data_IF_509411135255
#
_entry.id   IF_509411135255
#
_cell.length_a   1.000
_cell.length_b   1.000
_cell.length_c   1.000
_cell.angle_alpha   90.00
_cell.angle_beta   90.00
_cell.angle_gamma   90.00
#
_symmetry.space_group_name_H-M   'P 1'
#
loop_
_entity.id
_entity.type
_entity.pdbx_description
1 polymer ?
#
# COMPACT_ATOMS: atom_id res chain seq x y z
N UNK A 1 -7.14 -1.16 -5.32
CA UNK A 1 -7.41 -2.43 -4.85
C UNK A 1 -7.77 -2.97 -3.66
N UNK A 2 -7.15 -2.85 -3.12
CA UNK A 2 -6.79 -3.23 -1.44
C UNK A 2 -8.38 -2.77 -0.96
N UNK A 3 -8.80 -1.22 -1.27
CA UNK A 3 -9.72 -1.11 0.16
C UNK A 3 -11.30 -1.70 -0.78
N UNK A 4 -11.72 -2.09 -2.24
CA UNK A 4 -12.52 -3.07 -2.72
C UNK A 4 -12.42 -3.99 -2.27
N UNK A 5 -11.25 -4.60 -1.61
CA UNK A 5 -11.37 -5.82 -1.41
C UNK A 5 -11.86 -6.31 -0.13
N UNK A 6 -11.34 -5.18 1.10
CA UNK A 6 -11.41 -4.92 2.18
C UNK A 6 -13.07 -4.54 2.19
N UNK A 7 -13.98 -3.86 1.05
CA UNK A 7 -15.31 -3.95 1.00
C UNK A 7 -15.89 -5.32 0.55
N UNK A 8 -15.18 -5.84 0.09
CA UNK A 8 -16.20 -7.22 -0.88
C UNK A 8 -15.91 -8.29 0.33
N UNK A 9 -14.73 -8.21 1.32
CA UNK A 9 -14.58 -9.19 2.73
C UNK A 9 -15.69 -8.78 3.37
N UNK A 10 -16.36 -7.32 3.67
CA UNK A 10 -17.31 -6.79 4.57
C UNK A 10 -16.07 -6.52 5.84
N UNK A 11 -15.09 -6.29 5.90
CA UNK A 11 -14.46 -5.73 6.70
C UNK A 11 -15.05 -4.42 7.74
N UNK A 12 -15.49 -4.76 8.68
CA UNK A 12 -16.23 -3.65 9.73
C UNK A 12 -15.63 -2.19 9.91
N UNK A 13 -13.74 -2.41 9.77
CA UNK A 13 -13.03 -0.84 9.74
C UNK A 13 -13.42 0.47 8.41
N UNK A 14 -13.78 1.11 9.36
CA UNK A 14 -14.13 2.93 8.18
C UNK A 14 -12.59 2.36 7.35
N UNK A 15 -12.91 2.38 5.86
CA UNK A 15 -11.37 2.72 5.04
C UNK A 15 -11.54 4.35 4.42
N UNK A 16 -10.26 4.48 4.65
CA UNK A 16 -9.45 6.30 3.95
C UNK A 16 -8.75 6.20 3.25
N UNK A 17 -8.95 6.72 2.47
CA UNK A 17 -7.91 7.55 1.05
C UNK A 17 -7.41 8.59 1.40
N UNK A 18 -6.08 9.15 1.60
CA UNK A 18 -5.50 10.21 1.60
C UNK A 18 -5.25 10.64 0.08
N UNK A 19 -5.50 11.56 -0.15
CA UNK A 19 -5.20 12.61 -1.44
C UNK A 19 -4.68 13.95 -1.20
N UNK A 20 -3.56 14.45 -2.32
CA UNK A 20 -3.21 15.61 -2.07
C UNK A 20 -4.59 16.70 -2.12
N UNK A 21 -4.68 17.73 -1.00
CA UNK A 21 -5.24 18.85 -0.37
C UNK A 21 -5.55 20.06 -2.50
N UNK A 22 -4.73 19.92 -2.97
CA UNK A 22 -4.82 20.89 -4.34
C UNK A 22 -5.56 19.92 -5.35
N UNK A 23 -5.41 18.64 -5.15
CA UNK A 23 -6.97 18.07 -6.48
C UNK A 23 -7.94 18.17 -6.12
N UNK A 24 -8.27 18.56 -5.00
CA UNK A 24 -9.85 19.26 -4.41
C UNK A 24 -9.89 20.81 -4.43
N UNK A 25 -9.10 21.45 -4.47
CA UNK A 25 -9.48 22.89 -5.15
C UNK A 25 -9.86 23.66 -6.27
N UNK A 26 -8.54 22.36 -7.53
CA UNK A 26 -9.07 23.08 -9.26
C UNK A 26 -10.07 23.05 -9.36
N UNK A 27 -11.37 22.76 -8.72
CA UNK A 27 -12.96 22.97 -8.59
C UNK A 27 -12.99 24.28 -8.73
N UNK A 28 -12.42 25.50 -8.73
CA UNK A 28 -12.94 26.80 -7.82
C UNK A 28 -12.20 28.13 -9.13
N UNK A 29 -11.82 27.54 -9.72
CA UNK A 29 -11.59 29.11 -10.96
C UNK A 29 -10.69 28.97 -12.62
N UNK A 30 -10.50 27.97 -12.94
CA UNK A 30 -9.82 27.98 -14.45
C UNK A 30 -10.39 27.10 -15.35
N UNK A 31 -11.03 27.58 -16.30
CA UNK A 31 -11.76 26.67 -17.16
C UNK A 31 -10.78 26.69 -18.40
N UNK A 32 -9.54 26.79 -18.65
CA UNK A 32 -8.66 26.82 -19.31
C UNK A 32 -7.15 26.37 -19.41
N UNK A 33 -6.67 25.41 -18.32
CA UNK A 33 -5.67 24.61 -19.06
C UNK A 33 -6.26 23.39 -18.71
N UNK A 34 -5.05 22.75 -19.72
CA UNK A 34 -5.95 21.02 -20.44
C UNK A 34 -5.71 20.18 -19.25
N UNK A 35 -6.51 19.70 -18.54
CA UNK A 35 -6.65 19.31 -17.77
C UNK A 35 -6.06 17.66 -17.64
N UNK A 36 -4.92 17.83 -16.46
CA UNK A 36 -3.98 17.01 -16.62
C UNK A 36 -4.76 14.95 -17.17
N UNK A 37 -4.74 14.73 -18.32
CA UNK A 37 -5.48 13.26 -18.45
C UNK A 37 -5.68 12.64 -16.91
N UNK A 38 -4.15 11.95 -16.30
CA UNK A 38 -4.23 11.24 -15.49
C UNK A 38 -4.62 11.81 -14.13
N UNK A 39 -4.53 12.89 -13.84
CA UNK A 39 -5.99 13.89 -12.72
C UNK A 39 -6.57 13.99 -12.88
N UNK A 40 -7.60 13.63 -14.31
CA UNK A 40 -9.06 13.21 -14.53
C UNK A 40 -9.17 12.42 -13.56
N UNK A 41 -8.51 10.79 -14.46
CA UNK A 41 -8.82 9.56 -14.32
C UNK A 41 -8.51 9.75 -12.45
N UNK A 42 -7.76 10.01 -11.91
CA UNK A 42 -7.79 9.87 -10.66
C UNK A 42 -8.68 10.52 -9.54
N UNK A 43 -9.37 11.93 -9.98
CA UNK A 43 -10.69 12.34 -9.16
C UNK A 43 -11.47 11.86 -9.81
N UNK A 44 -11.75 10.60 -11.02
CA UNK A 44 -12.73 9.87 -11.28
C UNK A 44 -12.54 8.63 -10.64
N UNK A 45 -11.52 7.97 -10.24
CA UNK A 45 -10.96 6.96 -9.02
C UNK A 45 -11.83 7.05 -7.82
N UNK A 46 -11.27 7.90 -7.43
CA UNK A 46 -11.59 8.74 -6.04
C UNK A 46 -13.05 8.35 -5.60
N UNK A 47 -13.74 9.40 -6.89
CA UNK A 47 -15.12 9.67 -6.57
C UNK A 47 -15.78 8.22 -6.29
N UNK A 48 -15.03 7.12 -7.41
CA UNK A 48 -15.84 5.81 -7.49
C UNK A 48 -15.43 5.26 -5.98
N UNK A 49 -14.16 5.28 -5.44
CA UNK A 49 -13.97 4.48 -4.11
C UNK A 49 -15.39 4.86 -3.41
N UNK A 50 -15.15 6.23 -3.38
CA UNK A 50 -16.31 6.77 -2.01
C UNK A 50 -17.31 6.49 -2.54
N UNK A 51 -18.04 6.45 -3.40
CA UNK A 51 -19.76 6.05 -4.37
C UNK A 51 -19.75 4.23 -3.50
N UNK A 52 -18.81 3.48 -4.37
CA UNK A 52 -18.96 1.74 -4.86
C UNK A 52 -18.33 0.89 -3.21
N UNK A 53 -17.22 1.40 -2.70
CA UNK A 53 -16.66 1.02 -1.82
C UNK A 53 -16.96 1.47 -0.21
N UNK A 54 -17.28 2.93 -0.22
CA UNK A 54 -17.77 3.72 1.10
C UNK A 54 -16.35 4.12 1.29
N UNK A 55 -15.52 4.62 0.68
CA UNK A 55 -13.91 4.92 0.81
C UNK A 55 -14.37 6.30 1.49
N UNK A 56 -13.88 7.02 2.73
CA UNK A 56 -13.35 7.79 2.96
C UNK A 56 -12.35 8.77 2.73
N UNK A 57 -12.88 9.69 1.68
CA UNK A 57 -11.46 10.73 1.09
C UNK A 57 -11.05 11.44 2.14
N UNK A 58 -10.12 11.74 2.29
CA UNK A 58 -9.37 12.70 3.09
C UNK A 58 -8.59 13.59 2.31
N UNK A 59 -8.36 14.81 2.20
CA UNK A 59 -7.12 15.55 1.42
C UNK A 59 -5.92 15.79 2.76
N UNK A 60 -4.87 15.48 2.02
CA UNK A 60 -3.59 15.88 2.99
C UNK A 60 -2.85 16.76 2.47
N UNK A 61 -2.62 17.56 3.45
CA UNK A 61 -1.18 18.38 2.88
C UNK A 61 -0.04 18.24 2.46
N UNK A 62 0.89 18.53 1.82
CA UNK A 62 2.20 18.01 1.84
C UNK A 62 3.00 17.88 3.18
N UNK A 63 3.93 16.77 3.48
CA UNK A 63 5.04 16.57 4.57
C UNK A 63 5.91 17.59 4.47
N UNK A 64 6.50 17.82 3.10
CA UNK A 64 7.76 18.85 2.96
C UNK A 64 7.41 19.54 1.70
N UNK A 65 7.19 20.79 2.22
CA UNK A 65 7.36 21.85 1.35
C UNK A 65 8.49 22.25 0.77
N UNK A 66 8.30 22.23 -1.13
CA UNK A 66 9.54 22.80 -1.56
C UNK A 66 9.64 24.24 -1.43
N UNK A 67 11.20 25.09 -0.99
CA UNK A 67 11.40 26.18 -0.97
C UNK A 67 11.29 27.06 -1.55
N UNK A 68 11.88 26.55 -2.66
CA UNK A 68 11.76 27.32 -4.17
C UNK A 68 10.71 26.99 -5.25
N UNK A 69 9.94 28.74 -5.50
CA UNK A 69 8.59 28.37 -6.72
C UNK A 69 9.26 28.19 -8.15
N UNK A 70 10.93 28.51 -8.35
CA UNK A 70 12.01 27.89 -9.30
C UNK A 70 12.11 26.81 -10.06
N UNK A 71 11.72 25.72 -9.18
CA UNK A 71 11.62 24.19 -9.86
C UNK A 71 10.61 23.57 -9.50
N UNK A 72 9.64 22.95 -10.67
CA UNK A 72 8.37 22.94 -10.31
C UNK A 72 8.20 20.93 -9.49
N UNK A 73 9.35 20.68 -8.81
CA UNK A 73 9.04 19.46 -7.74
C UNK A 73 9.42 20.15 -6.59
N UNK A 74 8.57 19.06 -5.95
CA UNK A 74 7.59 18.35 -5.87
C UNK A 74 6.95 18.58 -4.24
N UNK A 75 5.61 18.33 -4.13
CA UNK A 75 5.29 18.54 -3.15
C UNK A 75 5.36 16.57 -2.68
N UNK A 76 5.77 16.97 -1.33
CA UNK A 76 6.28 15.39 -0.65
C UNK A 76 5.26 14.80 0.03
N UNK A 77 4.29 14.42 -0.29
CA UNK A 77 3.33 13.24 0.53
C UNK A 77 3.93 12.66 1.34
N UNK A 78 3.88 12.11 2.35
CA UNK A 78 4.07 11.16 3.56
C UNK A 78 3.05 10.46 4.39
N UNK A 79 3.65 9.37 4.56
CA UNK A 79 2.49 8.33 5.79
C UNK A 79 2.19 8.96 6.99
N UNK A 80 3.01 10.17 7.12
CA UNK A 80 3.26 10.48 8.39
C UNK A 80 1.62 11.68 8.77
N UNK A 81 1.19 11.92 7.33
CA UNK A 81 -0.01 12.54 7.10
C UNK A 81 -1.11 11.80 7.94
N UNK A 82 -1.24 10.39 8.48
CA UNK A 82 -2.08 9.34 8.79
C UNK A 82 -2.42 10.21 10.58
N UNK A 83 -1.23 10.29 11.06
CA UNK A 83 -1.13 11.01 12.50
C UNK A 83 -2.02 11.96 12.33
N UNK A 84 -2.29 12.89 11.10
CA UNK A 84 -2.97 13.93 11.27
C UNK A 84 -4.74 13.40 11.35
N UNK A 85 -5.24 12.28 11.45
CA UNK A 85 -6.31 11.53 11.20
C UNK A 85 -7.08 11.58 12.73
N UNK A 86 -7.25 12.36 13.13
CA UNK A 86 -7.49 12.44 15.06
C UNK A 86 -8.77 11.98 15.00
N UNK A 87 -9.56 12.30 14.20
CA UNK A 87 -11.27 11.43 14.25
C UNK A 87 -11.28 9.75 14.35
N UNK A 88 -9.56 9.41 14.26
CA UNK A 88 -9.62 7.92 14.65
C UNK A 88 -8.76 7.43 15.62
N UNK A 89 -8.96 6.61 16.63
CA UNK A 89 -8.00 6.15 17.53
C UNK A 89 -7.19 5.12 17.27
N UNK A 90 -7.42 4.58 15.62
CA UNK A 90 -5.88 3.80 15.24
C UNK A 90 -6.18 3.92 13.84
N UNK A 91 -5.09 3.75 13.35
CA UNK A 91 -5.02 3.48 11.39
C UNK A 91 -4.29 2.90 11.25
N UNK A 92 -4.67 1.44 10.31
CA UNK A 92 -3.79 0.54 10.13
C UNK A 92 -3.65 0.70 8.50
N UNK A 93 -2.09 1.20 8.32
CA UNK A 93 -1.90 1.27 6.78
C UNK A 93 -1.24 0.06 6.15
N UNK A 94 -1.64 0.14 5.18
CA UNK A 94 -1.85 -1.55 4.37
C UNK A 94 -0.88 -0.81 2.55
N UNK A 95 0.29 -0.81 3.07
CA UNK A 95 1.29 -0.67 1.91
C UNK A 95 0.62 -1.56 0.30
N UNK A 96 0.58 -0.62 -0.42
CA UNK A 96 -0.27 -1.49 -1.93
C UNK A 96 0.66 -1.07 -3.26
N UNK A 97 1.02 -1.82 -4.04
CA UNK A 97 0.07 -3.12 -4.91
C UNK A 97 0.24 -4.12 -4.02
N UNK A 98 -1.32 -4.85 -3.34
CA UNK A 98 -1.25 -5.79 -3.09
C UNK A 98 -3.29 -6.77 -3.00
N UNK A 99 -3.23 -7.85 -2.69
CA UNK A 99 -4.57 -8.36 -2.89
C UNK A 99 -4.69 -8.85 -0.96
N UNK A 100 -5.88 -8.19 -0.60
CA UNK A 100 -6.45 -8.93 0.44
C UNK A 100 -7.26 -10.51 0.06
N UNK A 101 -6.62 -11.56 0.66
CA UNK A 101 -7.69 -12.77 0.76
C UNK A 101 -8.31 -13.05 1.87
N UNK A 102 -8.19 -12.15 2.82
CA UNK A 102 -9.00 -12.83 4.45
C UNK A 102 -8.79 -11.76 5.03
N UNK A 103 -9.45 -10.42 5.33
CA UNK A 103 -9.42 -9.21 5.89
C UNK A 103 -9.70 -9.27 7.55
N UNK A 104 -10.37 -10.47 8.43
CA UNK A 104 -10.10 -10.81 9.53
C UNK A 104 -9.33 -10.90 10.07
N UNK A 105 -8.11 -11.24 10.55
CA UNK A 105 -6.83 -10.69 10.94
C UNK A 105 -6.05 -9.58 10.88
N UNK A 106 -6.53 -8.81 9.94
CA UNK A 106 -6.17 -7.33 9.46
C UNK A 106 -7.10 -6.81 10.53
N UNK A 107 -8.32 -7.22 10.12
CA UNK A 107 -9.00 -6.38 11.37
C UNK A 107 -9.01 -6.47 12.85
N UNK A 108 -8.32 -7.78 13.36
CA UNK A 108 -7.84 -8.05 14.39
C UNK A 108 -6.83 -7.31 14.93
N UNK A 109 -5.83 -7.21 14.15
CA UNK A 109 -5.21 -6.37 14.78
C UNK A 109 -5.03 -5.21 14.59
N UNK A 110 -5.75 -4.48 13.76
CA UNK A 110 -6.52 -2.88 14.41
C UNK A 110 -7.09 -2.59 15.49
N UNK A 111 -7.96 -4.03 15.57
CA UNK A 111 -9.04 -3.65 16.65
C UNK A 111 -8.24 -4.42 18.36
N UNK A 112 -7.17 -5.54 18.19
CA UNK A 112 -6.85 -5.55 19.43
C UNK A 112 -5.84 -5.67 19.79
N UNK A 113 -4.99 -5.39 18.76
CA UNK A 113 -3.33 -4.99 19.61
C UNK A 113 -3.04 -3.91 20.55
N UNK A 114 -2.37 -3.49 21.14
CA UNK A 114 -2.13 -2.84 22.67
C UNK A 114 -1.93 -1.55 21.94
N UNK A 115 -2.66 -0.62 23.07
CA UNK A 115 -2.74 0.94 22.68
C UNK A 115 -1.01 1.18 22.34
N UNK A 116 -0.51 1.01 21.47
CA UNK A 116 0.68 1.80 21.06
C UNK A 116 0.94 3.25 20.11
N UNK A 117 1.76 4.02 20.40
CA UNK A 117 1.70 5.83 19.49
C UNK A 117 1.82 4.80 17.91
N UNK A 118 2.78 3.69 17.83
CA UNK A 118 2.74 2.79 16.94
C UNK A 118 4.11 1.65 16.76
N UNK A 119 3.14 0.91 15.96
CA UNK A 119 3.48 -0.24 15.91
C UNK A 119 3.74 -0.94 14.06
N UNK A 120 4.47 -1.64 13.55
CA UNK A 120 5.08 -2.26 12.60
C UNK A 120 5.08 -3.44 12.73
N UNK A 121 5.73 -4.12 10.89
CA UNK A 121 5.73 -5.65 11.24
C UNK A 121 7.19 -5.74 11.38
N UNK A 122 7.52 -6.84 12.15
CA UNK A 122 8.40 -7.52 12.38
C UNK A 122 9.63 -7.51 11.59
N UNK A 123 10.43 -7.07 11.45
CA UNK A 123 11.22 -7.00 9.77
C UNK A 123 11.77 -8.62 9.82
N UNK A 124 11.03 -9.71 9.26
CA UNK A 124 11.72 -11.09 8.89
C UNK A 124 12.75 -11.11 8.25
N UNK A 125 13.60 -11.29 9.52
CA UNK A 125 15.26 -11.39 9.20
C UNK A 125 15.46 -12.79 7.70
N UNK A 126 14.48 -13.49 7.59
CA UNK A 126 14.21 -14.37 6.66
C UNK A 126 14.39 -14.26 5.10
N UNK A 127 14.26 -13.23 4.66
CA UNK A 127 14.18 -12.72 3.00
C UNK A 127 13.71 -12.93 2.55
N UNK A 128 11.95 -12.91 3.59
CA UNK A 128 11.18 -13.65 2.77
C UNK A 128 10.17 -12.21 1.86
N UNK A 129 10.97 -10.81 2.03
CA UNK A 129 10.26 -9.61 0.95
C UNK A 129 9.06 -9.21 1.48
N UNK A 130 9.15 -8.90 2.75
CA UNK A 130 7.90 -8.66 3.58
C UNK A 130 8.76 -7.32 4.44
N UNK A 131 8.48 -6.41 4.31
CA UNK A 131 9.54 -5.07 4.83
C UNK A 131 8.10 -4.38 6.38
N UNK A 132 9.02 -3.91 7.44
CA UNK A 132 8.19 -3.30 8.20
C UNK A 132 7.33 -2.11 7.65
N UNK A 133 7.28 -1.55 7.11
CA UNK A 133 6.77 -0.52 6.48
C UNK A 133 5.63 -1.23 5.29
N UNK A 134 5.21 -1.97 5.04
CA UNK A 134 4.26 -3.19 4.91
C UNK A 134 3.01 -2.76 4.90
N UNK A 135 2.93 -3.21 6.39
CA UNK A 135 1.95 -2.86 7.54
C UNK A 135 2.06 -2.18 8.15
N UNK A 136 1.72 -0.62 9.14
CA UNK A 136 2.02 0.13 10.02
C UNK A 136 0.49 0.64 10.74
N UNK A 137 0.62 0.21 11.99
CA UNK A 137 -0.58 0.22 13.27
C UNK A 137 -0.34 2.05 13.27
N UNK A 138 -0.96 3.01 13.37
CA UNK A 138 -0.88 4.31 14.34
C UNK A 138 -1.37 4.78 15.13
N UNK A 139 -1.22 5.13 16.38
CA UNK A 139 -2.15 5.95 17.15
C UNK A 139 -2.05 7.67 16.62
N UNK A 140 -3.31 8.09 16.03
CA UNK A 140 -3.22 9.05 15.88
C UNK A 140 -2.88 10.86 16.72
N UNK A 141 -1.79 11.36 16.59
CA UNK A 141 -1.63 12.44 17.51
C UNK A 141 -1.25 13.65 16.85
N UNK A 142 -1.67 14.97 17.58
CA UNK A 142 -1.05 16.05 16.65
C UNK A 142 0.16 15.77 17.54
N UNK A 143 0.71 15.78 18.56
CA UNK A 143 2.03 15.87 19.07
C UNK A 143 2.70 14.95 18.45
N UNK A 144 2.22 13.71 18.18
CA UNK A 144 3.09 13.08 17.17
C UNK A 144 3.45 13.31 15.47
N UNK A 145 2.57 14.12 15.42
CA UNK A 145 2.59 14.36 14.01
C UNK A 145 3.23 15.65 13.64
N UNK A 146 3.28 16.16 14.74
CA UNK A 146 4.30 17.72 14.45
C UNK A 146 5.88 17.43 14.87
N UNK A 147 5.94 16.38 15.89
CA UNK A 147 7.17 15.51 16.06
C UNK A 147 7.90 14.77 14.67
N UNK A 148 6.77 13.71 14.03
CA UNK A 148 7.17 13.46 12.74
C UNK A 148 7.58 14.14 11.74
N UNK A 149 6.92 14.85 11.65
CA UNK A 149 7.04 16.40 10.59
C UNK A 149 8.60 17.26 10.67
N UNK A 150 9.13 17.19 11.68
CA UNK A 150 10.24 17.83 12.32
C UNK A 150 11.35 17.16 12.07
N UNK A 151 11.07 15.93 12.34
CA UNK A 151 12.36 14.81 12.24
C UNK A 151 12.32 14.89 10.90
N UNK A 152 11.27 14.97 9.60
CA UNK A 152 11.35 14.62 7.83
C UNK A 152 12.21 15.50 7.60
N UNK A 153 11.64 16.73 8.47
CA UNK A 153 12.58 18.00 7.35
C UNK A 153 14.20 17.99 7.75
N UNK A 154 14.44 17.28 8.69
CA UNK A 154 16.06 17.17 8.73
C UNK A 154 16.54 16.36 7.86
N UNK A 155 15.86 15.12 7.56
CA UNK A 155 15.93 14.09 5.79
C UNK A 155 16.08 14.23 4.43
N UNK A 156 17.15 14.66 4.57
CA UNK A 156 17.80 15.09 2.71
C UNK A 156 17.15 14.34 1.60
N UNK A 157 16.65 12.80 2.03
CA UNK A 157 16.12 11.95 0.81
C UNK A 157 15.35 11.40 1.52
N UNK A 158 14.08 11.56 1.70
CA UNK A 158 12.44 10.92 1.82
C UNK A 158 12.05 10.16 1.47
N UNK A 159 12.02 9.13 2.36
CA UNK A 159 10.74 8.07 1.66
C UNK A 159 10.16 7.41 2.66
N UNK A 160 9.00 6.58 2.74
CA UNK A 160 7.93 6.71 3.80
C UNK A 160 8.86 4.93 4.08
N UNK A 161 9.74 4.95 3.88
CA UNK A 161 10.56 3.37 4.58
C UNK A 161 11.40 3.86 5.73
N UNK A 162 11.70 5.13 5.72
CA UNK A 162 12.04 5.78 6.97
C UNK A 162 11.51 5.98 8.05
N UNK A 163 10.59 6.03 8.10
CA UNK A 163 9.38 6.31 9.19
C UNK A 163 9.50 5.12 10.52
N UNK A 164 9.89 3.44 9.99
CA UNK A 164 9.98 2.55 10.65
C UNK A 164 10.81 3.31 11.41
N UNK A 165 12.38 3.94 11.18
CA UNK A 165 13.49 4.07 11.80
C UNK A 165 13.12 5.20 12.38
N UNK A 166 12.14 6.38 12.57
CA UNK A 166 12.10 7.27 13.10
C UNK A 166 11.77 6.54 14.62
N UNK A 167 10.93 5.77 15.07
CA UNK A 167 10.50 5.15 16.51
C UNK A 167 11.45 4.39 17.34
N UNK A 168 12.12 4.67 18.53
CA UNK A 168 12.80 4.06 18.96
C UNK A 168 12.41 2.54 19.45
N UNK A 169 11.22 2.68 19.94
CA UNK A 169 10.87 1.35 20.39
C UNK A 169 9.35 0.70 19.98
N UNK A 170 9.02 0.68 18.65
CA UNK A 170 7.72 0.31 18.24
C UNK A 170 7.54 -0.99 18.82
N UNK A 171 6.17 -0.97 18.63
CA UNK A 171 5.46 -2.45 18.92
C UNK A 171 5.46 -3.19 17.83
N UNK A 172 6.06 -4.34 17.71
CA UNK A 172 6.42 -5.69 16.61
C UNK A 172 5.39 -6.36 16.35
N UNK A 173 4.66 -6.34 15.35
CA UNK A 173 3.40 -7.11 15.19
C UNK A 173 3.53 -8.84 14.20
N UNK A 174 3.81 -9.83 14.29
CA UNK A 174 4.08 -10.78 13.78
C UNK A 174 3.56 -11.01 12.20
N UNK A 175 4.56 -11.19 11.62
CA UNK A 175 4.42 -10.94 10.00
C UNK A 175 3.38 -12.82 9.77
N UNK A 176 3.84 -13.33 10.84
CA UNK A 176 3.70 -14.89 10.37
C UNK A 176 2.97 -15.42 12.37
N UNK A 177 2.25 -15.94 12.84
CA UNK A 177 1.86 -17.06 13.53
C UNK A 177 1.93 -18.70 13.35
N UNK A 178 2.02 -19.16 14.03
CA UNK A 178 1.74 -20.76 13.72
C UNK A 178 0.51 -21.38 13.26
N UNK A 179 -0.32 -19.86 13.44
CA UNK A 179 -1.70 -20.47 12.80
C UNK A 179 -2.21 -19.92 11.44
N UNK A 180 -0.85 -18.80 11.39
CA UNK A 180 -1.74 -17.63 10.17
C UNK A 180 -0.57 -17.00 9.88
N UNK A 181 -0.66 -16.84 8.88
CA UNK A 181 0.00 -15.60 7.73
C UNK A 181 -0.62 -14.35 7.46
N UNK A 182 0.14 -13.35 8.11
CA UNK A 182 -0.68 -11.86 8.50
C UNK A 182 -0.14 -11.06 6.83
N UNK A 183 0.35 -11.48 6.22
CA UNK A 183 1.57 -10.91 4.79
C UNK A 183 2.59 -11.70 4.66
N UNK A 184 2.18 -11.76 3.27
CA UNK A 184 3.59 -12.61 2.52
C UNK A 184 3.67 -11.74 1.31
N UNK A 185 4.89 -12.02 0.92
CA UNK A 185 5.43 -10.91 -0.98
C UNK A 185 5.76 -12.12 -1.62
N UNK A 186 5.29 -11.69 -3.05
CA UNK A 186 5.28 -12.55 -3.79
C UNK A 186 6.30 -13.02 -4.30
N UNK A 187 7.14 -12.40 -3.96
CA UNK A 187 8.62 -12.38 -4.83
C UNK A 187 8.87 -14.03 -3.76
N UNK A 188 8.74 -14.28 -2.77
CA UNK A 188 9.24 -15.89 -2.07
C UNK A 188 8.61 -16.67 -3.16
N UNK A 189 8.12 -16.70 -3.75
CA UNK A 189 7.46 -17.37 -4.99
C UNK A 189 8.70 -18.01 -6.10
N UNK A 190 10.00 -17.17 -6.08
CA UNK A 190 11.10 -17.36 -6.59
C UNK A 190 12.08 -17.80 -6.30
N UNK A 191 11.93 -18.13 -4.66
CA UNK A 191 12.68 -19.12 -3.73
C UNK A 191 12.13 -20.30 -3.73
N UNK A 192 10.81 -20.47 -4.02
CA UNK A 192 9.86 -21.71 -3.88
C UNK A 192 10.97 -23.22 -3.79
N UNK A 193 11.01 -23.87 -2.86
CA UNK A 193 12.06 -25.28 -3.15
C UNK A 193 11.03 -26.40 -3.98
N UNK A 194 11.68 -27.55 -3.94
CA UNK A 194 11.02 -28.82 -4.97
C UNK A 194 10.07 -28.97 -4.61
N UNK A 195 9.20 -29.21 -3.18
CA UNK A 195 7.80 -29.63 -2.43
C UNK A 195 6.80 -28.86 -2.26
N UNK A 196 6.68 -27.52 -3.23
CA UNK A 196 6.23 -26.58 -2.90
C UNK A 196 4.95 -26.49 -3.05
N UNK A 197 3.83 -25.90 -2.18
CA UNK A 197 2.36 -26.55 -2.50
C UNK A 197 1.36 -24.99 -2.64
N UNK A 198 1.12 -24.90 -3.56
CA UNK A 198 0.24 -23.74 -3.61
C UNK A 198 -0.70 -23.61 -2.92
N UNK A 199 -1.62 -24.46 -2.62
CA UNK A 199 -2.70 -24.11 -1.59
C UNK A 199 -2.49 -24.37 -0.69
N UNK A 200 -1.75 -24.58 0.23
CA UNK A 200 -0.59 -24.45 1.69
C UNK A 200 -0.32 -22.95 1.50
N UNK A 201 0.43 -22.44 0.55
CA UNK A 201 0.56 -20.85 0.08
C UNK A 201 -0.06 -19.83 0.40
N UNK A 202 -0.96 -20.28 0.16
CA UNK A 202 -2.52 -19.76 -0.54
C UNK A 202 -3.71 -19.85 0.92
N UNK A 203 -3.45 -20.59 1.81
CA UNK A 203 -4.15 -20.86 2.80
C UNK A 203 -3.54 -20.36 3.69
N UNK A 204 -4.41 -19.63 4.69
CA UNK A 204 -4.53 -18.85 5.84
C UNK A 204 -3.36 -18.25 5.61
N UNK A 205 -3.45 -17.03 4.95
CA UNK A 205 -3.21 -16.00 4.43
C UNK A 205 -3.48 -14.09 4.56
N UNK A 206 -3.48 -13.57 4.87
CA UNK A 206 -4.45 -12.63 5.03
C UNK A 206 -4.51 -10.92 3.74
N UNK A 207 -2.88 -11.05 3.63
CA UNK A 207 -2.53 -10.17 2.56
C UNK A 207 -1.15 -10.76 1.32
N UNK A 208 -1.58 -10.71 0.09
CA UNK A 208 -0.70 -10.97 -0.79
C UNK A 208 0.15 -9.33 -1.14
N UNK A 209 1.44 -9.43 -0.41
CA UNK A 209 2.12 -7.73 -1.19
C UNK A 209 2.77 -8.36 -2.29
N UNK A 210 2.67 -7.58 -3.87
CA UNK A 210 3.44 -7.26 -4.40
C UNK A 210 4.53 -6.76 -4.53
N UNK A 211 5.49 -7.26 -3.59
CA UNK A 211 7.04 -6.61 -3.61
C UNK A 211 7.54 -7.90 -4.70
N UNK A 212 7.78 -7.90 -5.78
CA UNK A 212 8.29 -8.47 -6.88
C UNK A 212 10.02 -8.15 -7.40
N UNK A 213 11.45 -8.66 -6.63
CA UNK A 213 12.83 -7.84 -7.22
C UNK A 213 13.08 -8.08 -8.70
N UNK A 214 11.58 -8.78 -9.50
CA UNK A 214 12.11 -9.35 -10.91
C UNK A 214 10.90 -8.15 -11.59
N UNK A 215 10.60 -7.97 -11.16
CA UNK A 215 9.28 -7.09 -11.74
C UNK A 215 9.27 -5.62 -11.26
N UNK A 216 9.07 -4.24 -11.93
CA UNK A 216 8.52 -3.22 -11.69
C UNK A 216 7.32 -2.80 -11.19
N UNK A 217 6.72 -3.97 -11.22
CA UNK A 217 4.76 -3.83 -10.54
C UNK A 217 3.65 -4.58 -11.01
N UNK A 218 2.90 -5.30 -10.69
CA UNK A 218 1.83 -5.93 -10.92
C UNK A 218 0.75 -4.62 -11.85
N UNK A 219 1.17 -3.24 -11.82
CA UNK A 219 0.29 -2.96 -12.40
C UNK A 219 0.92 -2.33 -13.74
N UNK A 220 1.66 -2.80 -14.04
CA UNK A 220 2.65 -2.67 -15.23
C UNK A 220 2.57 -3.78 -16.09
N UNK A 221 2.50 -3.75 -17.61
CA UNK A 221 2.29 -4.43 -18.46
C UNK A 221 4.08 -4.44 -19.20
N UNK A 222 4.57 -5.68 -18.96
CA UNK A 222 5.76 -5.70 -18.96
C UNK A 222 6.34 -6.77 -20.46
N UNK A 223 7.10 -6.32 -21.18
CA UNK A 223 7.21 -6.93 -22.36
C UNK A 223 7.66 -8.34 -22.19
N UNK A 224 7.09 -9.77 -23.16
CA UNK A 224 6.99 -10.74 -22.56
C UNK A 224 8.23 -11.39 -22.41
N UNK A 225 9.51 -11.32 -23.14
CA UNK A 225 10.55 -11.56 -22.70
C UNK A 225 11.14 -11.73 -21.53
N UNK A 226 10.94 -10.00 -20.94
CA UNK A 226 10.99 -10.02 -19.36
C UNK A 226 10.12 -10.50 -18.38
N UNK A 227 9.14 -10.35 -19.16
CA UNK A 227 7.93 -11.12 -18.13
C UNK A 227 8.32 -13.00 -17.66
N UNK A 228 8.75 -13.48 -18.77
CA UNK A 228 9.18 -15.00 -18.89
C UNK A 228 10.13 -15.33 -18.10
N UNK A 229 11.45 -14.52 -18.16
CA UNK A 229 12.63 -14.23 -17.45
C UNK A 229 12.57 -14.41 -15.94
N UNK A 230 11.64 -13.46 -15.83
CA UNK A 230 11.00 -13.23 -14.27
C UNK A 230 10.20 -14.55 -13.26
N UNK A 231 9.92 -15.54 -14.21
CA UNK A 231 8.97 -16.36 -13.64
C UNK A 231 9.64 -17.39 -12.46
N UNK A 232 9.24 -17.57 -11.76
CA UNK A 232 9.66 -18.60 -10.86
C UNK A 232 10.42 -20.07 -11.44
N UNK A 233 11.15 -20.78 -10.92
CA UNK A 233 11.73 -21.77 -11.61
C UNK A 233 10.65 -23.52 -11.27
N UNK A 234 10.25 -23.69 -9.83
CA UNK A 234 9.21 -24.16 -9.45
C UNK A 234 8.08 -23.67 -10.64
N UNK A 235 7.78 -25.24 -10.94
CA UNK A 235 6.32 -24.82 -12.00
C UNK A 235 5.12 -24.69 -10.89
N UNK A 236 4.86 -25.42 -10.08
CA UNK A 236 3.89 -24.69 -9.38
C UNK A 236 3.79 -23.49 -8.65
N UNK A 237 4.79 -23.10 -8.09
CA UNK A 237 5.27 -21.80 -8.09
C UNK A 237 4.88 -20.90 -8.89
N UNK A 238 5.60 -20.85 -10.10
CA UNK A 238 5.05 -19.99 -11.81
C UNK A 238 3.94 -20.77 -11.85
N UNK A 239 2.83 -21.24 -11.66
CA UNK A 239 1.20 -21.34 -12.34
C UNK A 239 0.74 -20.17 -10.89
N UNK A 240 1.33 -20.21 -9.28
CA UNK A 240 0.88 -19.73 -8.51
C UNK A 240 0.97 -17.91 -8.92
N UNK A 241 1.73 -17.71 -8.99
CA UNK A 241 2.54 -16.47 -9.55
C UNK A 241 2.11 -15.68 -10.95
N UNK A 242 1.80 -16.49 -11.70
CA UNK A 242 1.11 -15.88 -12.88
C UNK A 242 -0.35 -15.77 -12.53
N UNK A 243 -0.98 -16.89 -12.07
CA UNK A 243 -2.50 -16.99 -11.44
C UNK A 243 -2.69 -15.81 -10.14
N UNK A 244 -2.12 -15.15 -10.12
CA UNK A 244 -1.88 -14.05 -8.95
C UNK A 244 -1.44 -13.01 -9.63
N UNK A 245 -0.39 -12.51 -10.69
CA UNK A 245 -0.83 -11.47 -11.32
C UNK A 245 -2.09 -11.11 -12.50
N UNK A 246 -2.49 -12.07 -13.01
CA UNK A 246 -3.61 -12.24 -13.37
C UNK A 246 -5.10 -11.99 -12.90
N UNK A 247 -5.02 -12.34 -11.15
CA UNK A 247 -5.76 -11.90 -10.84
C UNK A 247 -5.72 -10.62 -10.29
N UNK A 248 -4.64 -10.15 -9.98
CA UNK A 248 -4.60 -8.49 -9.67
C UNK A 248 -5.07 -7.66 -10.73
N UNK A 249 -4.38 -7.91 -12.37
CA UNK A 249 -4.67 -7.53 -13.95
C UNK A 249 -6.46 -7.29 -13.83
N UNK A 250 -6.92 -8.70 -13.95
CA UNK A 250 -8.39 -8.65 -13.62
C UNK A 250 -9.05 -7.60 -12.70
N UNK A 251 -9.18 -7.44 -11.53
CA UNK A 251 -9.10 -6.83 -10.15
C UNK A 251 -9.17 -5.47 -10.49
N UNK A 252 -7.71 -5.12 -11.46
CA UNK A 252 -7.81 -3.57 -11.42
C UNK A 252 -8.64 -3.38 -12.75
N UNK A 253 -9.31 -4.11 -13.65
CA UNK A 253 -9.91 -3.83 -14.63
C UNK A 253 -11.26 -3.94 -14.25
N UNK A 254 -11.97 -4.99 -13.18
CA UNK A 254 -12.72 -4.39 -12.74
C UNK A 254 -13.63 -3.43 -11.80
N UNK A 255 -12.18 -3.21 -10.83
CA UNK A 255 -12.74 -2.26 -9.62
C UNK A 255 -12.23 -0.65 -10.15
N UNK A 256 -11.18 -0.38 -10.96
CA UNK A 256 -10.71 0.47 -11.68
C UNK A 256 -11.03 1.14 -13.25
N UNK A 257 -11.33 -0.02 -13.49
CA UNK A 257 -11.92 0.17 -15.25
C UNK A 257 -10.14 0.40 -15.71
N UNK A 258 -9.32 0.11 -15.66
CA UNK A 258 -8.41 0.81 -16.01
C UNK A 258 -7.44 -0.45 -16.51
N UNK A 259 -6.57 -1.13 -17.76
CA UNK A 259 -6.23 -1.94 -17.79
C UNK A 259 -4.39 -1.68 -17.30
N UNK A 260 -3.43 -2.65 -17.53
CA UNK A 260 -2.35 -2.67 -16.80
C UNK A 260 -1.38 -1.43 -18.00
N UNK A 261 -0.41 -1.03 -17.02
CA UNK A 261 0.43 0.13 -17.89
C UNK A 261 1.38 0.16 -18.45
N UNK A 262 1.48 0.30 -19.72
CA UNK A 262 3.13 0.25 -20.38
C UNK A 262 4.32 0.77 -20.16
N UNK A 263 4.93 -0.09 -19.83
CA UNK A 263 6.08 -0.54 -18.98
C UNK A 263 7.64 0.38 -20.16
N UNK A 264 7.97 1.10 -19.89
CA UNK A 264 8.67 1.98 -20.65
C UNK A 264 9.76 1.99 -19.66
N UNK A 265 11.20 1.29 -20.25
CA UNK A 265 12.18 1.21 -19.78
C UNK A 265 13.35 2.09 -19.72
#
# INVERSE_FOLDING_TARGET
>A
MVLADLHRLKSPARRVLMFPEDWALDQQGKKHDMSDPFLASSKRLLRMAARRYGVELRPASPALRANNELDGTSNVYSLASAFALKDFDRVLSVESPGLIIDALPLDAVLAFTESTPFAMLQDSHDGDGVHSADLLLLEPSASSHAELLERLGMESNFNDSIIPTLFTDPLLLASKTDDHTLIRSIGTLHLAAQEFNATAYLDRVSYIRFSDPKLPGPEYDVPWPQKVAARPSNKDADWTWTKLYGEFAQKRMDVCGLDLEMWRT
#
